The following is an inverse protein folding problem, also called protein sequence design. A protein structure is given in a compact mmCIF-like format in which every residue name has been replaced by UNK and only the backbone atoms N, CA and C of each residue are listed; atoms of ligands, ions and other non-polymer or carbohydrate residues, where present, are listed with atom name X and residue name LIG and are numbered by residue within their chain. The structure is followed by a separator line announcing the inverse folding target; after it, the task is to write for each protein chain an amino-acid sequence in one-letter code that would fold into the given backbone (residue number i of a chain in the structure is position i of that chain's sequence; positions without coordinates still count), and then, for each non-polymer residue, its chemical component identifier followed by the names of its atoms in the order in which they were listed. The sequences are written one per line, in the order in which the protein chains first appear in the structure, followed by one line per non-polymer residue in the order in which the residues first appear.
data_IF_421426646360
#
_entry.id   IF_421426646360
#
_cell.length_a   1.000
_cell.length_b   1.000
_cell.length_c   1.000
_cell.angle_alpha   90.00
_cell.angle_beta   90.00
_cell.angle_gamma   90.00
#
_symmetry.space_group_name_H-M   'P 1'
#
loop_
_entity.id
_entity.type
_entity.pdbx_description
1 polymer ?
#
# COMPACT_ATOMS: atom_id res chain seq x y z
N UNK A 1 22.94 -5.18 39.57
CA UNK A 1 22.19 -5.75 38.26
C UNK A 1 21.68 -4.47 37.56
N UNK A 2 23.09 -4.15 36.08
CA UNK A 2 23.12 -3.05 35.40
C UNK A 2 21.74 -3.59 34.26
N UNK A 3 20.80 -3.27 34.56
CA UNK A 3 19.35 -2.68 33.71
C UNK A 3 19.95 -2.69 32.40
N UNK A 4 19.94 -3.27 31.01
CA UNK A 4 19.72 -2.91 29.92
C UNK A 4 18.78 -1.92 29.30
N UNK A 5 18.97 -0.78 29.24
CA UNK A 5 17.76 -0.15 28.66
C UNK A 5 17.55 -0.02 27.39
N UNK A 6 18.19 -0.62 27.12
CA UNK A 6 17.58 -0.99 25.11
C UNK A 6 16.98 -2.17 25.38
N UNK A 7 17.48 -3.29 26.15
CA UNK A 7 16.68 -4.56 26.23
C UNK A 7 15.14 -4.33 26.89
N UNK A 8 15.39 -3.48 27.67
CA UNK A 8 13.89 -2.76 28.52
C UNK A 8 12.91 -1.96 27.70
N UNK A 9 13.51 -1.42 26.68
CA UNK A 9 12.90 -0.36 26.12
C UNK A 9 12.35 -1.09 24.87
N UNK A 10 13.06 -2.61 24.06
CA UNK A 10 12.49 -3.56 23.39
C UNK A 10 11.34 -3.99 23.96
N UNK A 11 11.07 -4.54 25.28
CA UNK A 11 10.34 -5.64 26.16
C UNK A 11 9.14 -4.35 26.34
N UNK A 12 9.12 -3.37 26.50
CA UNK A 12 8.19 -2.47 26.51
C UNK A 12 7.69 -1.65 24.79
N UNK A 13 8.57 -1.72 24.26
CA UNK A 13 7.56 -1.28 22.58
C UNK A 13 6.82 -2.47 21.74
N UNK A 14 6.92 -3.52 22.24
CA UNK A 14 5.82 -4.34 21.87
C UNK A 14 4.06 -4.24 22.09
N UNK A 15 4.07 -3.10 22.37
CA UNK A 15 3.07 -2.49 22.55
C UNK A 15 2.86 -2.20 20.70
N UNK A 16 2.26 -2.97 20.01
CA UNK A 16 2.79 -2.61 18.85
C UNK A 16 1.28 -1.96 18.21
N UNK A 17 1.90 -0.73 17.91
CA UNK A 17 0.93 0.52 17.31
C UNK A 17 -0.04 -0.26 16.39
N UNK A 18 -0.92 -0.28 16.52
CA UNK A 18 -1.95 -0.95 15.84
C UNK A 18 -2.12 -0.70 14.49
N UNK A 19 -2.20 -1.48 13.26
CA UNK A 19 -1.91 -0.58 11.76
C UNK A 19 -1.23 -1.00 10.92
N UNK A 20 -1.43 -1.01 9.48
CA UNK A 20 -0.03 -0.98 8.48
C UNK A 20 0.69 0.41 8.21
N UNK A 21 1.86 0.05 8.18
CA UNK A 21 2.82 1.27 8.02
C UNK A 21 3.22 1.43 6.71
N UNK A 22 3.92 2.62 6.12
CA UNK A 22 4.12 2.84 4.95
C UNK A 22 5.14 1.60 4.26
N UNK A 23 5.87 0.89 4.52
CA UNK A 23 6.57 -0.51 3.69
C UNK A 23 5.46 -1.65 3.61
N UNK A 24 4.44 -1.43 4.51
CA UNK A 24 3.71 -2.40 4.19
C UNK A 24 2.49 -2.62 3.65
N UNK A 25 1.99 -1.26 3.38
CA UNK A 25 1.20 -0.99 2.35
C UNK A 25 2.11 -0.80 0.51
N UNK A 26 3.55 -0.63 0.84
CA UNK A 26 4.17 -0.86 -0.40
C UNK A 26 3.99 -2.05 -0.78
N UNK A 27 4.85 -3.17 -0.07
CA UNK A 27 4.51 -4.68 -0.09
C UNK A 27 3.50 -4.86 -0.50
N UNK A 28 2.16 -4.81 -0.12
CA UNK A 28 0.74 -5.20 -0.20
C UNK A 28 0.15 -4.90 -1.57
N UNK A 29 0.63 -3.72 -1.50
CA UNK A 29 0.00 -3.03 -3.17
C UNK A 29 0.63 -3.37 -4.13
N UNK A 30 1.93 -3.64 -4.19
CA UNK A 30 3.07 -3.57 -5.37
C UNK A 30 3.21 -2.61 -5.74
N UNK A 31 3.46 -1.29 -5.02
CA UNK A 31 3.69 -0.07 -5.31
C UNK A 31 4.64 0.50 -4.99
N UNK A 32 5.07 1.67 -5.35
CA UNK A 32 6.33 2.92 -5.38
C UNK A 32 6.38 3.59 -3.30
N UNK A 33 7.02 3.95 -3.58
CA UNK A 33 6.71 5.00 -1.84
C UNK A 33 6.39 6.10 -2.90
N UNK A 34 6.38 7.06 -3.73
CA UNK A 34 5.65 7.73 -4.07
C UNK A 34 4.66 7.74 -3.97
N UNK A 35 3.91 6.30 -4.83
CA UNK A 35 2.37 6.64 -4.71
C UNK A 35 1.92 6.23 -3.62
N UNK A 36 2.31 5.63 -2.22
CA UNK A 36 1.82 5.34 -1.05
C UNK A 36 2.03 6.78 -0.47
N UNK A 37 2.70 7.37 -0.38
CA UNK A 37 2.72 8.92 0.05
C UNK A 37 1.78 10.18 -0.60
N UNK A 38 1.51 9.55 -2.06
CA UNK A 38 0.16 10.53 -2.73
C UNK A 38 -1.13 10.17 -2.11
N UNK A 39 -1.19 8.32 -2.09
CA UNK A 39 -2.15 7.43 -1.67
C UNK A 39 -2.86 8.12 -0.02
N UNK A 40 -1.91 8.53 0.89
CA UNK A 40 -2.07 8.81 2.16
C UNK A 40 -2.21 10.25 2.31
N UNK A 41 -1.59 11.04 1.41
CA UNK A 41 -1.62 12.41 1.18
C UNK A 41 -3.11 13.17 0.80
N UNK A 42 -3.38 12.68 -0.34
CA UNK A 42 -4.78 12.99 -0.73
C UNK A 42 -6.30 12.39 -0.09
N UNK A 43 -5.48 11.38 1.22
CA UNK A 43 -6.80 10.61 1.81
C UNK A 43 -7.47 9.53 1.15
N UNK A 44 -7.12 8.53 -0.30
CA UNK A 44 -7.66 8.08 -0.96
C UNK A 44 -7.39 6.50 0.03
N UNK A 45 -6.54 6.28 0.63
CA UNK A 45 -5.97 5.62 1.68
C UNK A 45 -6.14 6.53 3.38
N UNK A 46 -6.91 6.08 4.23
CA UNK A 46 -7.57 6.79 5.15
C UNK A 46 -6.24 6.33 6.21
N UNK A 47 -5.68 7.63 6.76
CA UNK A 47 -4.26 6.75 7.55
C UNK A 47 -4.64 7.48 9.47
N UNK A 48 -3.86 7.41 10.13
CA UNK A 48 -4.01 7.65 11.33
C UNK A 48 -2.52 7.96 11.63
N UNK A 49 -2.28 9.50 12.35
CA UNK A 49 -1.08 9.90 13.05
C UNK A 49 -0.51 9.51 13.88
N UNK A 50 0.36 8.48 14.58
CA UNK A 50 0.05 7.87 15.83
C UNK A 50 1.79 7.67 16.32
N UNK A 51 2.12 8.21 17.42
CA UNK A 51 3.89 8.57 17.84
C UNK A 51 4.01 7.15 17.59
N UNK A 52 5.73 6.85 17.19
CA UNK A 52 6.77 5.56 17.09
C UNK A 52 6.44 5.78 18.19
N UNK A 53 6.65 3.81 19.14
CA UNK A 53 6.95 3.88 20.24
C UNK A 53 8.34 3.85 20.63
N UNK A 54 9.67 3.57 19.92
CA UNK A 54 10.54 4.04 19.88
C UNK A 54 11.32 5.33 19.93
N UNK A 55 11.09 6.00 18.98
CA UNK A 55 10.78 7.42 18.13
C UNK A 55 10.61 9.10 18.46
N UNK A 56 9.38 8.08 18.92
CA UNK A 56 8.33 9.63 19.51
C UNK A 56 7.67 9.89 17.95
N UNK A 57 8.46 9.79 16.80
CA UNK A 57 8.22 10.76 15.59
C UNK A 57 6.86 10.01 15.22
N UNK A 58 5.97 10.91 14.65
CA UNK A 58 4.97 11.20 13.98
C UNK A 58 4.74 10.12 12.88
N UNK A 59 4.15 8.75 12.64
CA UNK A 59 4.18 7.67 11.79
C UNK A 59 2.40 7.45 11.17
N UNK A 60 2.04 7.60 10.08
CA UNK A 60 1.05 7.17 9.46
C UNK A 60 0.85 5.88 9.53
N UNK A 61 -0.68 5.27 10.11
CA UNK A 61 -0.87 3.85 10.41
C UNK A 61 -2.20 3.80 9.69
N UNK A 62 -2.28 2.72 8.51
CA UNK A 62 -3.78 2.59 8.16
C UNK A 62 -4.54 1.40 8.97
N UNK A 63 -5.04 1.38 9.02
CA UNK A 63 -6.39 0.16 9.24
C UNK A 63 -6.03 -0.35 8.10
N UNK A 64 -6.12 -2.18 8.32
CA UNK A 64 -6.88 -2.87 7.33
C UNK A 64 -7.99 -3.08 6.57
N UNK A 65 -8.93 -2.50 7.34
CA UNK A 65 -10.15 -2.16 6.65
C UNK A 65 -10.18 -0.95 5.57
N UNK A 66 -9.37 0.05 5.93
CA UNK A 66 -8.92 0.85 4.96
C UNK A 66 -8.28 0.57 3.58
N UNK A 67 -6.93 -0.50 4.04
CA UNK A 67 -6.31 -0.93 2.55
C UNK A 67 -7.92 -2.38 2.12
N UNK A 68 -8.37 -2.53 2.66
CA UNK A 68 -9.70 -3.31 2.08
C UNK A 68 -10.66 -2.44 1.04
N UNK A 69 -11.06 -1.62 1.77
CA UNK A 69 -11.88 -0.37 1.13
C UNK A 69 -11.11 0.37 -0.38
N UNK A 70 -9.93 0.45 -0.06
CA UNK A 70 -9.33 1.01 -0.98
C UNK A 70 -9.30 -0.58 -2.34
N UNK A 71 -9.07 -1.64 -2.08
CA UNK A 71 -8.73 -3.22 -2.95
C UNK A 71 -10.20 -3.05 -3.61
N UNK A 72 -11.13 -2.76 -2.70
CA UNK A 72 -12.68 -2.81 -3.29
C UNK A 72 -13.05 -2.14 -4.35
N UNK A 73 -11.98 -0.53 -4.76
CA UNK A 73 -12.47 0.43 -6.17
C UNK A 73 -11.15 0.17 -6.72
N UNK A 74 -10.16 -0.43 -6.18
CA UNK A 74 -8.79 0.13 -7.23
C UNK A 74 -8.09 -1.15 -6.90
N UNK A 75 -7.29 -1.25 -8.39
CA UNK A 75 -6.22 -2.90 -8.61
C UNK A 75 -4.85 -2.15 -8.75
N UNK A 76 -4.18 -2.37 -8.15
CA UNK A 76 -2.51 -1.84 -8.30
C UNK A 76 -2.16 -2.57 -9.70
N UNK A 77 -1.41 -1.95 -10.83
CA UNK A 77 -0.64 -2.62 -12.17
C UNK A 77 0.19 -3.90 -11.38
N UNK A 78 1.08 -3.37 -10.34
CA UNK A 78 1.86 -4.54 -9.64
C UNK A 78 1.38 -5.64 -9.14
N UNK A 79 -0.14 -5.26 -8.08
CA UNK A 79 -0.64 -6.12 -7.83
C UNK A 79 -1.46 -7.61 -8.88
N UNK A 80 -1.54 -6.90 -9.65
CA UNK A 80 -2.26 -7.75 -10.71
C UNK A 80 -0.95 -8.68 -11.21
N UNK A 81 -0.02 -7.80 -11.64
CA UNK A 81 1.06 -8.67 -12.02
C UNK A 81 1.55 -9.88 -11.17
N UNK A 82 1.44 -9.75 -9.76
CA UNK A 82 1.99 -10.06 -8.94
C UNK A 82 0.79 -11.69 -8.70
N UNK A 83 -0.31 -11.30 -8.40
CA UNK A 83 -1.27 -12.51 -8.57
C UNK A 83 -1.09 -13.36 -10.13
N UNK A 84 -0.77 -12.82 -10.95
CA UNK A 84 -0.95 -13.65 -12.33
C UNK A 84 0.53 -14.55 -12.02
N UNK A 85 1.45 -13.78 -11.67
CA UNK A 85 2.84 -14.65 -11.77
C UNK A 85 3.67 -13.82 -13.04
N UNK A 86 3.19 -12.64 -13.33
CA UNK A 86 3.88 -12.52 -14.83
C UNK A 86 4.33 -10.81 -14.47
N UNK A 87 4.89 -10.31 -15.50
CA UNK A 87 5.16 -9.31 -15.50
C UNK A 87 4.24 -8.01 -15.63
N UNK A 88 4.42 -7.05 -15.15
CA UNK A 88 3.65 -5.61 -14.96
C UNK A 88 3.14 -5.09 -16.36
N UNK A 89 4.36 -5.25 -17.19
CA UNK A 89 3.92 -4.67 -18.92
C UNK A 89 3.32 -5.80 -19.49
N UNK A 90 3.18 -6.97 -19.34
CA UNK A 90 1.92 -7.87 -20.11
C UNK A 90 0.45 -7.90 -19.77
N UNK A 91 0.42 -7.41 -18.13
CA UNK A 91 -1.06 -7.55 -17.84
C UNK A 91 -1.10 -5.62 -18.37
N UNK A 92 -0.15 -4.92 -18.60
CA UNK A 92 -0.82 -3.24 -19.18
C UNK A 92 -0.98 -3.70 -20.60
N UNK A 93 0.13 -4.40 -21.24
CA UNK A 93 -0.34 -4.49 -22.29
C UNK A 93 -2.06 -5.52 -23.10
N UNK A 94 -2.34 -6.46 -22.13
CA UNK A 94 -3.51 -6.65 -21.62
C UNK A 94 -5.00 -5.70 -21.13
N UNK A 95 -4.67 -4.63 -21.18
CA UNK A 95 -5.37 -3.49 -20.48
C UNK A 95 -5.48 -2.74 -21.44
N UNK A 96 -4.22 -2.29 -21.97
CA UNK A 96 -4.31 -1.66 -23.53
C UNK A 96 -5.45 -1.96 -24.71
N UNK A 97 -4.85 -3.15 -25.01
CA UNK A 97 -6.18 -3.72 -26.29
C UNK A 97 -7.32 -4.05 -25.69
N UNK A 98 -7.98 -3.86 -23.99
CA UNK A 98 -8.90 -4.07 -23.76
C UNK A 98 -9.60 -2.31 -23.57
N UNK A 99 -8.84 -1.63 -23.78
CA UNK A 99 -9.15 -0.06 -23.53
C UNK A 99 -9.43 0.19 -22.50
N UNK A 100 -8.86 -0.48 -21.47
CA UNK A 100 -9.04 -0.47 -19.78
C UNK A 100 -7.48 0.65 -19.45
N UNK A 101 -7.81 1.95 -18.97
CA UNK A 101 -7.13 2.76 -18.61
C UNK A 101 -6.80 3.06 -17.20
N UNK A 102 -5.28 3.42 -16.63
CA UNK A 102 -5.48 3.54 -15.46
C UNK A 102 -5.83 5.08 -15.01
N UNK A 103 -6.39 5.44 -13.61
CA UNK A 103 -6.34 6.52 -13.14
C UNK A 103 -5.61 7.50 -13.29
N UNK A 104 -5.75 8.65 -13.71
CA UNK A 104 -4.56 10.00 -13.71
C UNK A 104 -3.67 9.88 -12.46
N UNK A 105 -2.61 9.81 -12.68
CA UNK A 105 -1.60 10.08 -11.50
C UNK A 105 -0.68 10.66 -11.94
N UNK A 106 0.43 11.28 -10.85
CA UNK A 106 1.63 12.13 -11.39
C UNK A 106 2.72 10.95 -12.35
N UNK A 107 3.15 11.36 -13.17
CA UNK A 107 4.60 10.08 -14.06
C UNK A 107 5.24 9.32 -13.23
N UNK A 108 5.70 9.54 -12.21
CA UNK A 108 6.85 8.63 -11.11
C UNK A 108 5.40 7.60 -10.43
N UNK A 109 4.36 7.69 -10.13
CA UNK A 109 3.48 6.61 -9.56
C UNK A 109 3.03 5.80 -10.20
N UNK A 110 2.98 4.92 -10.03
CA UNK A 110 2.86 3.13 -9.63
C UNK A 110 1.32 3.09 -10.54
N UNK A 111 1.15 2.36 -11.84
CA UNK A 111 -0.67 2.76 -12.49
C UNK A 111 -1.44 1.81 -11.26
N UNK A 112 -2.39 2.30 -11.34
CA UNK A 112 -3.56 2.09 -10.60
C UNK A 112 -4.68 2.10 -11.39
N UNK A 113 -5.70 1.13 -11.80
CA UNK A 113 -6.76 1.05 -12.56
C UNK A 113 -8.00 1.19 -11.19
N UNK A 114 -9.44 1.09 -11.98
CA UNK A 114 -10.21 0.94 -11.57
C UNK A 114 -11.13 -0.73 -11.46
N UNK A 115 -10.91 -1.28 -10.27
CA UNK A 115 -11.25 -2.61 -9.78
C UNK A 115 -12.23 -3.32 -10.21
N UNK A 116 -13.29 -2.40 -11.00
CA UNK A 116 -14.83 -2.97 -11.72
C UNK A 116 -14.05 -2.87 -13.25
N UNK A 117 -13.28 -2.39 -13.53
CA UNK A 117 -12.81 -2.30 -15.24
C UNK A 117 -11.56 -3.25 -15.35
N UNK A 118 -10.81 -3.23 -14.50
CA UNK A 118 -9.35 -4.41 -14.90
C UNK A 118 -9.80 -5.59 -14.41
N UNK A 119 -10.23 -6.06 -12.94
CA UNK A 119 -10.90 -7.19 -12.99
C UNK A 119 -10.88 -8.01 -13.65
N UNK A 120 -12.20 -7.56 -14.61
CA UNK A 120 -12.59 -8.67 -15.82
C UNK A 120 -11.92 -9.11 -16.96
N UNK A 121 -10.97 -8.40 -17.52
CA UNK A 121 -10.11 -8.19 -17.83
C UNK A 121 -8.85 -9.46 -17.79
N UNK A 122 -8.27 -9.42 -16.57
CA UNK A 122 -7.19 -10.30 -15.61
C UNK A 122 -8.02 -11.41 -15.18
N UNK A 123 -9.21 -11.71 -15.25
CA UNK A 123 -9.77 -12.44 -14.22
C UNK A 123 -9.01 -13.04 -12.66
N UNK A 124 -8.66 -12.02 -12.25
CA UNK A 124 -8.53 -12.27 -10.88
C UNK A 124 -10.20 -11.59 -9.99
#
# INVERSE_FOLDING_TARGET
MLLNLDEVLDHFAVQSVEGLRHDDLRKRLHVNSSTISLLLRTGIIASKRVRGPRTRYPQSRVSPQELDRFLARYLPLGLMAHALGTQAKHVAARLDKAEVWPIRLPEHCSKIYLHEEAAPIIAI
#
